data_IF_671280864330
#
_entry.id   IF_671280864330
#
_cell.length_a   1.000
_cell.length_b   1.000
_cell.length_c   1.000
_cell.angle_alpha   90.00
_cell.angle_beta   90.00
_cell.angle_gamma   90.00
#
_symmetry.space_group_name_H-M   'P 1'
#
loop_
_entity.id
_entity.type
_entity.pdbx_description
1 polymer ?
#
# COMPACT_ATOMS: atom_id res chain seq x y z
N UNK A 1 13.72 -16.00 -14.79
CA UNK A 1 12.73 -16.41 -13.80
C UNK A 1 11.43 -16.09 -14.53
N UNK A 2 10.52 -16.63 -14.57
CA UNK A 2 8.99 -16.53 -15.05
C UNK A 2 8.43 -15.56 -14.87
N UNK A 3 7.28 -15.13 -15.37
CA UNK A 3 6.68 -13.44 -14.72
C UNK A 3 6.25 -13.74 -13.91
N UNK A 4 5.57 -15.43 -13.76
CA UNK A 4 4.42 -15.62 -12.43
C UNK A 4 4.99 -15.67 -11.21
N UNK A 5 6.66 -15.64 -11.40
CA UNK A 5 7.25 -16.01 -10.27
C UNK A 5 7.68 -14.53 -9.55
N UNK A 6 8.25 -13.32 -10.45
CA UNK A 6 8.11 -11.99 -10.53
C UNK A 6 6.92 -11.82 -9.74
N UNK A 7 5.83 -11.62 -10.11
CA UNK A 7 4.79 -11.81 -9.51
C UNK A 7 4.71 -11.93 -7.82
N UNK A 8 4.76 -13.45 -7.86
CA UNK A 8 4.64 -13.60 -6.32
C UNK A 8 5.66 -13.21 -5.56
N UNK A 9 6.93 -12.79 -6.28
CA UNK A 9 7.83 -11.42 -4.99
C UNK A 9 7.43 -10.83 -4.99
N UNK A 10 6.94 -9.88 -5.86
CA UNK A 10 6.25 -8.58 -5.30
C UNK A 10 5.54 -8.62 -4.78
N UNK A 11 4.24 -9.90 -4.70
CA UNK A 11 3.16 -10.11 -4.01
C UNK A 11 4.04 -10.58 -2.42
N UNK A 12 4.79 -11.00 -2.04
CA UNK A 12 5.51 -10.97 -0.95
C UNK A 12 6.26 -9.79 -0.62
N UNK A 13 6.71 -9.20 -1.13
CA UNK A 13 7.03 -7.51 -0.73
C UNK A 13 6.01 -6.71 -0.21
N UNK A 14 4.97 -6.68 -1.24
CA UNK A 14 3.42 -6.02 -0.53
C UNK A 14 3.10 -6.96 0.95
N UNK A 15 3.13 -7.89 1.67
CA UNK A 15 2.91 -8.52 2.56
C UNK A 15 3.42 -8.22 3.35
N UNK A 16 4.76 -8.00 3.17
CA UNK A 16 6.32 -7.88 4.26
C UNK A 16 5.93 -6.29 4.93
N UNK A 17 5.56 -5.45 3.43
CA UNK A 17 5.47 -3.92 3.73
C UNK A 17 3.84 -3.51 4.32
N UNK A 18 3.31 -4.66 4.55
CA UNK A 18 1.97 -4.70 5.26
C UNK A 18 1.97 -4.68 6.71
N UNK A 19 2.86 -5.77 6.76
CA UNK A 19 3.59 -6.20 8.29
C UNK A 19 4.15 -5.57 9.39
N UNK A 20 4.95 -4.11 7.78
CA UNK A 20 6.21 -3.40 8.49
C UNK A 20 5.04 -2.14 9.18
N UNK A 21 4.08 -1.66 8.41
CA UNK A 21 2.96 -0.98 8.27
C UNK A 21 2.09 -1.20 9.69
N UNK A 22 1.87 -2.22 9.66
CA UNK A 22 1.16 -2.69 11.30
C UNK A 22 1.99 -2.37 12.07
N UNK A 23 3.55 -2.34 12.75
CA UNK A 23 4.23 -2.24 13.54
C UNK A 23 4.40 -0.81 13.91
N UNK A 24 3.76 0.45 12.95
CA UNK A 24 3.53 1.25 13.83
C UNK A 24 2.69 1.31 14.77
N UNK A 25 1.45 0.64 14.94
CA UNK A 25 0.81 0.91 15.73
C UNK A 25 1.22 0.61 17.23
N UNK A 26 1.93 -0.86 17.42
CA UNK A 26 2.42 -1.00 18.78
C UNK A 26 3.50 -0.36 18.90
N UNK A 27 3.90 0.16 18.07
CA UNK A 27 5.44 0.90 18.43
C UNK A 27 5.00 2.44 18.98
N UNK A 28 3.56 2.98 18.41
CA UNK A 28 3.13 4.23 18.63
C UNK A 28 2.64 4.02 20.35
N UNK A 29 1.49 2.92 20.43
CA UNK A 29 0.79 2.16 22.17
C UNK A 29 2.27 2.53 23.03
N UNK A 30 3.79 1.98 22.49
CA UNK A 30 4.84 1.43 23.66
C UNK A 30 5.74 2.71 23.69
N UNK A 31 6.16 3.71 22.74
CA UNK A 31 6.95 4.43 22.47
C UNK A 31 6.27 5.54 22.43
N UNK A 32 4.84 5.78 22.38
CA UNK A 32 4.61 6.96 21.91
C UNK A 32 4.31 7.41 20.54
N UNK A 33 3.16 8.34 20.28
CA UNK A 33 3.00 8.85 18.64
C UNK A 33 4.36 9.95 18.00
N UNK A 34 4.62 9.43 17.26
CA UNK A 34 5.88 10.36 16.33
C UNK A 34 7.32 10.12 17.07
N UNK A 35 7.20 8.54 17.44
CA UNK A 35 8.12 8.19 18.24
C UNK A 35 8.78 7.77 16.73
N UNK A 36 10.67 7.24 17.12
CA UNK A 36 11.73 6.89 16.08
C UNK A 36 11.23 5.34 15.84
N UNK A 37 10.87 4.59 16.44
CA UNK A 37 10.55 3.75 16.08
C UNK A 37 9.14 3.32 15.66
N UNK A 38 8.11 4.07 15.41
CA UNK A 38 7.06 4.40 15.02
C UNK A 38 7.61 4.14 13.37
N UNK A 39 8.24 5.92 12.93
CA UNK A 39 8.36 6.45 12.07
C UNK A 39 9.00 5.62 11.59
N UNK A 40 10.17 4.93 11.96
CA UNK A 40 11.37 3.67 10.99
C UNK A 40 10.28 2.62 10.73
N UNK A 41 8.85 1.93 11.32
CA UNK A 41 8.34 0.99 10.85
C UNK A 41 7.80 1.84 8.89
N UNK A 42 7.13 3.12 9.83
CA UNK A 42 6.55 3.67 8.16
C UNK A 42 7.39 3.70 7.74
N UNK A 43 8.70 4.29 7.55
CA UNK A 43 9.49 4.31 6.64
C UNK A 43 9.67 2.88 5.68
N UNK A 44 10.26 2.02 6.49
CA UNK A 44 10.06 0.98 5.85
C UNK A 44 9.39 -0.10 5.22
N UNK A 45 8.15 0.82 5.79
CA UNK A 45 6.59 0.38 5.53
C UNK A 45 6.10 0.77 4.15
N UNK A 46 6.91 2.53 3.82
CA UNK A 46 6.04 3.04 2.33
C UNK A 46 7.00 2.63 1.60
N UNK A 47 8.37 2.47 1.75
CA UNK A 47 9.30 2.05 0.59
C UNK A 47 9.25 0.58 0.10
N UNK A 48 8.59 -0.30 0.71
CA UNK A 48 8.51 -1.45 0.25
C UNK A 48 7.07 -1.62 -0.41
N UNK A 49 5.91 -0.75 0.28
CA UNK A 49 4.69 -0.72 -0.42
C UNK A 49 4.54 0.30 -1.93
N UNK A 50 5.62 1.08 -2.11
CA UNK A 50 6.16 1.70 -3.30
C UNK A 50 6.33 0.54 -3.98
N UNK A 51 7.43 -0.38 -3.86
CA UNK A 51 7.65 -1.67 -4.90
C UNK A 51 6.57 -2.63 -4.91
N UNK A 52 5.76 -2.91 -3.64
CA UNK A 52 4.64 -3.67 -3.67
C UNK A 52 3.38 -3.18 -4.25
N UNK A 53 3.04 -2.28 -4.49
CA UNK A 53 1.94 -1.64 -5.24
C UNK A 53 1.58 -2.43 -6.50
N UNK A 54 3.38 -2.18 -7.15
CA UNK A 54 3.61 -2.48 -8.30
C UNK A 54 2.87 -4.23 -9.11
N UNK A 55 2.73 -5.43 -8.04
CA UNK A 55 2.22 -6.38 -7.84
C UNK A 55 1.03 -6.05 -7.86
N UNK A 56 0.58 -4.98 -7.81
CA UNK A 56 -1.06 -4.43 -8.08
C UNK A 56 -1.52 -4.58 -9.25
N UNK A 57 -1.20 -4.06 -9.95
CA UNK A 57 -1.18 -3.38 -11.28
C UNK A 57 -1.06 -4.76 -12.09
N UNK A 58 0.25 -5.24 -12.03
CA UNK A 58 0.43 -7.05 -12.34
C UNK A 58 -0.64 -7.79 -12.21
N UNK A 59 -1.22 -7.88 -10.99
CA UNK A 59 -2.52 -8.50 -10.89
C UNK A 59 -3.37 -7.96 -11.48
N UNK A 60 -4.01 -6.52 -11.71
CA UNK A 60 -5.03 -6.35 -11.96
C UNK A 60 -5.19 -5.39 -13.70
N UNK A 61 -4.33 -6.36 -14.56
CA UNK A 61 -3.63 -6.11 -15.87
C UNK A 61 -5.26 -6.26 -17.03
N UNK A 62 -5.69 -7.32 -16.50
CA UNK A 62 -7.11 -6.92 -17.42
C UNK A 62 -8.31 -5.41 -17.15
N UNK A 63 -8.07 -4.49 -15.92
CA UNK A 63 -8.38 -3.51 -15.86
C UNK A 63 -8.08 -2.33 -16.17
N UNK A 64 -6.84 -2.87 -17.18
CA UNK A 64 -6.37 -1.39 -17.92
C UNK A 64 -5.91 -0.41 -18.10
N UNK A 65 -5.90 0.54 -18.34
CA UNK A 65 -5.10 2.31 -17.69
C UNK A 65 -5.73 2.93 -16.19
N UNK A 66 -6.83 2.55 -16.34
CA UNK A 66 -7.77 2.79 -14.73
C UNK A 66 -7.00 1.93 -14.03
N UNK A 67 -6.78 1.00 -13.53
CA UNK A 67 -5.76 -0.02 -12.96
C UNK A 67 -4.06 0.73 -13.10
N UNK A 68 -4.30 1.01 -13.70
CA UNK A 68 -2.67 1.92 -13.74
C UNK A 68 -2.57 2.88 -13.24
N UNK A 69 -3.49 3.83 -13.04
CA UNK A 69 -3.52 5.28 -12.74
C UNK A 69 -3.57 5.02 -11.53
N UNK A 70 -4.86 4.08 -10.70
CA UNK A 70 -4.53 4.33 -9.58
C UNK A 70 -3.67 3.47 -8.54
N UNK A 71 -2.96 2.52 -9.49
CA UNK A 71 -1.61 2.12 -8.65
C UNK A 71 -0.69 2.97 -8.65
N UNK A 72 -0.48 4.18 -9.60
CA UNK A 72 0.41 5.03 -9.82
C UNK A 72 0.10 6.17 -9.00
N UNK A 73 -1.00 6.11 -8.68
CA UNK A 73 -1.72 7.38 -7.21
C UNK A 73 -0.88 6.95 -6.32
N UNK A 74 -1.45 5.66 -6.11
CA UNK A 74 -1.22 5.04 -4.50
C UNK A 74 0.67 5.00 -4.53
N UNK A 75 1.04 4.82 -5.83
CA UNK A 75 2.60 4.47 -5.67
C UNK A 75 3.24 6.01 -5.33
N UNK A 76 2.78 6.86 -5.47
CA UNK A 76 3.42 8.39 -5.55
C UNK A 76 2.99 8.75 -4.13
N UNK A 77 1.68 8.56 -3.68
CA UNK A 77 1.39 8.24 -2.39
C UNK A 77 2.44 8.10 -1.14
N UNK A 78 2.75 7.03 -1.66
CA UNK A 78 3.75 5.87 -0.63
C UNK A 78 5.09 6.73 -0.47
N UNK A 79 5.03 6.84 -2.05
CA UNK A 79 6.54 7.75 -2.13
C UNK A 79 6.29 9.52 -1.68
N UNK A 80 5.54 10.02 -1.53
CA UNK A 80 5.78 10.99 -0.67
C UNK A 80 5.39 11.06 0.58
N UNK A 81 4.66 10.19 1.14
CA UNK A 81 5.00 9.53 2.47
C UNK A 81 6.36 8.85 3.24
N UNK A 82 7.11 8.65 2.36
CA UNK A 82 8.23 8.20 2.67
C UNK A 82 9.96 9.34 2.88
N UNK A 83 8.84 10.57 1.92
CA UNK A 83 9.57 11.69 1.74
C UNK A 83 9.83 12.52 3.45
N UNK A 84 7.82 12.61 3.81
CA UNK A 84 7.53 13.26 4.57
C UNK A 84 8.72 12.66 5.91
N UNK A 85 8.10 11.68 6.14
CA UNK A 85 8.64 10.69 7.44
C UNK A 85 10.01 11.15 7.27
N UNK A 86 10.75 10.63 6.06
CA UNK A 86 12.46 10.92 6.71
C UNK A 86 12.84 12.07 6.86
N UNK A 87 11.71 13.15 6.16
CA UNK A 87 11.90 15.08 6.57
C UNK A 87 11.89 14.87 8.62
N UNK A 88 11.14 13.71 9.30
CA UNK A 88 11.29 14.27 10.64
C UNK A 88 12.81 13.39 10.87
N UNK A 89 13.41 12.56 10.47
CA UNK A 89 14.52 12.17 10.76
C UNK A 89 15.91 13.13 10.29
N UNK A 90 15.60 13.85 9.58
CA UNK A 90 16.66 14.75 9.32
C UNK A 90 16.22 16.19 9.97
N UNK A 91 15.82 16.56 10.34
CA UNK A 91 15.11 17.66 11.05
C UNK A 91 15.06 17.69 12.42
N UNK A 92 16.17 18.32 13.45
CA UNK A 92 16.11 18.15 14.65
C UNK A 92 14.98 17.94 15.46
N UNK A 93 15.19 17.41 16.66
CA UNK A 93 13.71 16.97 17.51
C UNK A 93 13.39 18.18 18.30
N UNK A 94 12.11 18.65 17.69
CA UNK A 94 11.28 20.15 18.13
C UNK A 94 11.61 20.93 17.35
N UNK A 95 12.25 21.04 16.31
CA UNK A 95 12.05 21.93 14.85
C UNK A 95 10.65 22.07 14.56
N UNK A 96 9.90 22.98 14.52
CA UNK A 96 8.82 23.31 13.96
C UNK A 96 9.43 22.97 12.23
N UNK A 97 8.37 21.84 11.45
CA UNK A 97 7.98 21.16 10.50
C UNK A 97 8.50 23.19 9.24
N UNK A 98 9.53 22.19 8.11
CA UNK A 98 9.76 23.31 7.62
C UNK A 98 7.98 23.69 6.65
N UNK A 99 7.66 24.99 6.39
CA UNK A 99 6.32 25.85 5.52
C UNK A 99 7.00 26.44 4.77
N UNK A 100 6.48 26.28 3.88
CA UNK A 100 6.03 26.74 2.28
C UNK A 100 5.46 26.33 0.97
N UNK A 101 4.98 27.06 0.15
CA UNK A 101 4.30 25.98 -1.08
C UNK A 101 4.79 25.21 -1.47
N UNK A 102 6.02 24.43 -1.60
CA UNK A 102 6.08 23.41 -2.11
C UNK A 102 6.46 22.45 -1.31
N UNK A 103 6.23 22.40 0.31
CA UNK A 103 5.88 21.70 1.31
C UNK A 103 4.17 21.21 1.10
N UNK A 104 3.31 22.36 0.72
CA UNK A 104 2.29 22.72 0.99
C UNK A 104 1.50 21.58 -0.31
N UNK A 105 1.98 21.84 -1.58
CA UNK A 105 1.94 21.38 -2.41
C UNK A 105 2.42 19.65 -2.15
N UNK A 106 3.76 19.07 -1.33
CA UNK A 106 3.38 18.01 -1.19
C UNK A 106 2.75 17.19 -0.38
N UNK A 107 1.85 17.85 0.55
CA UNK A 107 0.90 17.49 1.24
C UNK A 107 -0.43 17.23 0.81
N UNK A 108 -0.30 18.18 0.15
CA UNK A 108 -1.78 18.04 -0.79
C UNK A 108 -1.74 16.85 -1.70
N UNK A 109 -0.63 16.80 -2.65
CA UNK A 109 -0.02 15.57 -3.62
C UNK A 109 -0.11 14.41 -2.85
N UNK A 110 0.45 13.81 -1.66
CA UNK A 110 0.44 12.94 -0.95
C UNK A 110 -1.04 12.20 -0.49
N UNK A 111 -1.75 13.62 -0.13
CA UNK A 111 -3.35 13.37 0.54
C UNK A 111 -3.92 12.80 -1.02
N UNK A 112 -3.74 13.36 -1.90
CA UNK A 112 -4.63 13.21 -3.19
C UNK A 112 -4.27 11.81 -3.94
N UNK A 113 -2.67 11.11 -4.01
CA UNK A 113 -2.21 10.52 -4.56
C UNK A 113 -2.55 9.07 -3.73
N UNK A 114 -2.40 8.85 -2.37
CA UNK A 114 -3.19 8.37 -1.28
C UNK A 114 -4.30 7.95 -1.32
N UNK A 115 -5.18 9.29 -1.11
CA UNK A 115 -6.55 9.14 -1.05
C UNK A 115 -7.59 8.50 -2.83
N UNK A 116 -7.38 9.49 -3.62
CA UNK A 116 -8.02 9.35 -4.73
C UNK A 116 -7.24 7.71 -5.46
N UNK A 117 -5.91 7.02 -5.88
CA UNK A 117 -5.30 6.39 -5.52
C UNK A 117 -5.93 5.33 -5.32
N UNK A 118 -6.06 4.88 -3.53
CA UNK A 118 -6.77 4.21 -3.18
C UNK A 118 -8.30 3.92 -3.38
N UNK A 119 -9.06 4.80 -3.41
CA UNK A 119 -10.56 5.21 -3.62
C UNK A 119 -10.66 4.32 -5.02
N UNK A 120 -10.09 4.99 -6.06
CA UNK A 120 -10.32 4.49 -7.33
C UNK A 120 -9.45 2.85 -7.49
N UNK A 121 -8.47 2.66 -6.66
CA UNK A 121 -7.74 1.00 -6.88
C UNK A 121 -9.15 -0.14 -6.21
N UNK A 122 -9.62 0.70 -5.34
CA UNK A 122 -11.22 0.38 -4.86
C UNK A 122 -12.09 -0.30 -5.67
N UNK A 123 -12.03 0.86 -6.32
CA UNK A 123 -13.65 0.51 -7.07
C UNK A 123 -12.97 -0.61 -8.64
N UNK A 124 -12.19 -0.12 -9.06
CA UNK A 124 -11.67 -1.24 -9.87
C UNK A 124 -11.44 -2.35 -9.55
N UNK A 125 -10.79 -2.84 -8.54
CA UNK A 125 -10.10 -3.80 -8.01
C UNK A 125 -11.83 -4.70 -7.76
N UNK A 126 -12.90 -4.00 -7.07
CA UNK A 126 -14.27 -4.53 -7.21
C UNK A 126 -15.07 -4.78 -8.32
N UNK A 127 -14.85 -4.12 -9.43
CA UNK A 127 -15.87 -4.12 -10.72
C UNK A 127 -15.02 -5.02 -11.63
N UNK A 128 -14.08 -5.02 -11.66
CA UNK A 128 -13.16 -6.39 -12.42
C UNK A 128 -12.68 -7.90 -11.06
N UNK A 129 -13.57 -7.77 -10.30
CA UNK A 129 -13.81 -8.74 -9.37
C UNK A 129 -12.37 -9.51 -9.25
N UNK A 130 -11.18 -8.58 -9.31
CA UNK A 130 -9.82 -9.44 -9.37
C UNK A 130 -9.18 -9.84 -7.76
N UNK A 131 -9.65 -9.85 -6.98
CA UNK A 131 -9.45 -9.88 -5.62
C UNK A 131 -10.58 -10.16 -4.68
N UNK A 132 -10.62 -11.18 -3.87
CA UNK A 132 -11.85 -11.76 -3.00
C UNK A 132 -12.21 -10.17 -2.19
N UNK A 133 -13.52 -9.99 -2.12
CA UNK A 133 -13.74 -8.89 -1.74
C UNK A 133 -13.04 -8.22 -0.41
N UNK A 134 -13.07 -9.41 1.06
CA UNK A 134 -12.19 -8.56 1.56
C UNK A 134 -10.93 -7.68 1.32
N UNK A 135 -10.20 -7.70 -0.08
CA UNK A 135 -9.49 -7.18 -0.13
C UNK A 135 -9.87 -5.21 -0.09
N UNK A 136 -10.32 -5.35 -1.30
CA UNK A 136 -11.05 -3.81 -0.70
C UNK A 136 -12.31 -3.08 0.07
N UNK A 137 -12.84 -4.20 0.76
CA UNK A 137 -13.15 -3.92 2.20
C UNK A 137 -11.88 -3.55 3.13
N UNK A 138 -10.94 -3.75 3.48
CA UNK A 138 -9.84 -3.66 3.96
C UNK A 138 -9.27 -1.96 3.60
N UNK A 139 -9.12 -1.88 2.29
CA UNK A 139 -9.11 -0.69 1.95
C UNK A 139 -9.94 0.15 2.24
N UNK A 140 -11.36 0.14 1.86
CA UNK A 140 -12.20 1.21 2.45
C UNK A 140 -12.16 1.01 4.22
N UNK A 141 -11.93 0.13 4.80
CA UNK A 141 -12.05 0.14 6.41
C UNK A 141 -10.36 0.90 6.57
N UNK A 142 -9.38 1.24 5.76
CA UNK A 142 -8.53 2.07 5.76
C UNK A 142 -8.94 3.47 5.79
N UNK A 143 -9.31 3.69 4.40
CA UNK A 143 -10.32 5.12 4.73
C UNK A 143 -10.57 5.40 5.90
N UNK A 144 -11.84 4.67 6.01
CA UNK A 144 -12.67 4.93 7.20
C UNK A 144 -12.69 5.02 8.37
N UNK A 145 -11.44 4.49 8.89
CA UNK A 145 -10.29 4.74 9.98
C UNK A 145 -9.76 5.98 10.46
N UNK A 146 -10.03 6.53 9.04
CA UNK A 146 -9.19 8.21 9.90
C UNK A 146 -10.04 9.19 10.20
N UNK A 147 -11.63 8.43 10.02
CA UNK A 147 -12.69 9.55 11.05
C UNK A 147 -12.97 9.12 12.37
N UNK A 148 -12.33 7.31 12.41
CA UNK A 148 -12.49 7.32 13.77
C UNK A 148 -12.03 8.55 15.09
N UNK A 149 -12.53 8.70 16.07
CA UNK A 149 -12.20 9.68 17.34
C UNK A 149 -11.43 8.91 17.94
N UNK A 150 -10.19 8.67 17.47
CA UNK A 150 -9.13 7.63 18.34
C UNK A 150 -7.58 8.24 18.55
N UNK A 151 -7.64 8.96 19.55
CA UNK A 151 -6.45 9.81 19.59
C UNK A 151 -5.35 9.36 18.72
N UNK A 152 -4.43 10.39 17.93
CA UNK A 152 -3.65 10.19 16.93
C UNK A 152 -3.90 9.29 15.88
N UNK A 153 -4.48 9.13 15.60
CA UNK A 153 -5.16 8.11 14.83
C UNK A 153 -4.52 6.26 14.49
N UNK A 154 -4.28 5.86 15.64
CA UNK A 154 -3.35 5.46 16.05
C UNK A 154 -3.13 3.49 14.73
N UNK A 155 -4.62 3.83 14.55
CA UNK A 155 -5.43 2.22 14.33
C UNK A 155 -5.56 2.46 12.74
N UNK A 156 -4.93 3.37 11.95
CA UNK A 156 -4.88 4.12 10.62
C UNK A 156 -3.31 2.89 9.68
N UNK A 157 -2.65 2.69 10.45
CA UNK A 157 -1.63 2.38 10.19
C UNK A 157 -1.92 0.90 10.41
N UNK A 158 -2.48 0.31 11.18
CA UNK A 158 -3.02 -1.32 11.43
C UNK A 158 -3.59 -1.32 10.03
N UNK A 159 -5.05 -0.39 9.74
CA UNK A 159 -5.87 -0.97 8.54
C UNK A 159 -5.56 -0.53 7.48
N UNK A 160 -4.21 0.00 7.12
CA UNK A 160 -3.42 0.33 6.25
C UNK A 160 -2.70 -0.78 5.80
N UNK A 161 -1.84 -1.23 6.78
CA UNK A 161 -1.23 -2.23 6.46
C UNK A 161 -1.73 -3.82 6.42
N UNK A 162 -2.89 -4.18 7.46
CA UNK A 162 -3.81 -4.91 6.93
C UNK A 162 -4.53 -4.97 5.13
N UNK A 163 -4.45 -4.02 4.89
CA UNK A 163 -5.09 -4.32 3.87
C UNK A 163 -3.77 -4.09 2.55
N UNK A 164 -2.55 -4.10 2.73
CA UNK A 164 -1.42 -4.57 2.00
C UNK A 164 -0.76 -6.26 2.19
N UNK A 165 -1.33 -6.36 3.83
CA UNK A 165 -1.13 -7.49 3.72
C UNK A 165 -1.98 -8.53 3.18
N UNK A 166 -3.42 -8.39 2.86
CA UNK A 166 -4.52 -9.19 2.42
C UNK A 166 -4.24 -9.05 0.94
N UNK A 167 -3.75 -7.78 0.62
CA UNK A 167 -3.74 -7.83 -1.31
C UNK A 167 -2.22 -8.54 -1.33
N UNK A 168 -1.11 -8.37 -0.84
CA UNK A 168 -0.02 -9.24 -0.74
C UNK A 168 -0.09 -10.91 -0.63
N UNK A 169 -0.86 -11.26 -0.01
CA UNK A 169 -1.17 -12.38 0.34
C UNK A 169 -2.10 -13.14 -0.47
N UNK A 170 -2.95 -12.93 -1.10
CA UNK A 170 -3.40 -13.02 -2.14
C UNK A 170 -2.92 -13.22 -3.48
N UNK A 171 -2.02 -12.52 -4.05
CA UNK A 171 -0.72 -12.18 -4.98
C UNK A 171 0.32 -13.44 -4.70
N UNK A 172 0.57 -13.59 -3.52
CA UNK A 172 1.60 -14.90 -3.36
C UNK A 172 1.18 -16.15 -3.84
N UNK A 173 -0.15 -15.98 -2.79
CA UNK A 173 -0.66 -17.68 -2.86
C UNK A 173 -1.34 -17.64 -4.32
N UNK A 174 -1.67 -16.83 -4.80
CA UNK A 174 -2.61 -16.97 -6.33
C UNK A 174 -3.85 -17.14 -5.97
N UNK A 175 -4.36 -16.88 -4.50
CA UNK A 175 -6.13 -16.51 -4.55
C UNK A 175 -6.73 -15.62 -5.11
N UNK A 176 -6.57 -15.17 -6.32
CA UNK A 176 -7.07 -14.58 -7.76
C UNK A 176 -8.54 -14.77 -8.18
N UNK A 177 -9.98 -14.35 -8.00
CA UNK A 177 -10.59 -14.57 -8.75
C UNK A 177 -10.52 -15.35 -9.49
N UNK A 178 -11.54 -16.41 -10.38
CA UNK A 178 -11.24 -17.55 -11.24
C UNK A 178 -11.34 -16.24 -12.92
N UNK A 179 -11.89 -15.61 -12.97
CA UNK A 179 -12.12 -14.66 -14.21
C UNK A 179 -10.36 -13.82 -14.44
N UNK A 180 -9.59 -13.72 -13.89
CA UNK A 180 -7.92 -13.49 -13.72
C UNK A 180 -7.13 -15.07 -14.13
N UNK A 181 -7.50 -15.97 -13.83
CA UNK A 181 -6.79 -17.25 -14.31
C UNK A 181 -6.78 -18.10 -15.53
N UNK A 182 -7.98 -17.19 -16.58
CA UNK A 182 -8.28 -17.64 -17.87
C UNK A 182 -6.71 -17.57 -18.72
N UNK A 183 -5.94 -16.41 -18.78
CA UNK A 183 -5.49 -15.84 -19.52
C UNK A 183 -3.57 -16.01 -19.00
N UNK A 184 -3.46 -16.75 -18.20
CA UNK A 184 -2.01 -17.28 -17.44
C UNK A 184 -2.17 -18.38 -19.07
N UNK A 185 -0.87 -18.21 -19.41
CA UNK A 185 -0.64 -19.28 -20.48
C UNK A 185 -0.43 -20.68 -19.64
N UNK A 186 -0.54 -21.28 -19.99
CA UNK A 186 -0.63 -22.98 -19.63
C UNK A 186 0.73 -23.00 -19.35
N UNK A 187 1.25 -23.70 -18.25
CA UNK A 187 2.54 -23.97 -17.93
C UNK A 187 3.24 -25.12 -19.10
N UNK A 188 3.65 -24.48 -20.11
CA UNK A 188 4.06 -25.52 -21.18
C UNK A 188 5.19 -26.97 -20.43
N UNK A 189 4.34 -27.77 -20.54
CA UNK A 189 4.87 -29.52 -20.27
C UNK A 189 5.78 -29.59 -21.28
N UNK A 190 7.05 -29.01 -21.06
CA UNK A 190 8.20 -30.10 -21.79
C UNK A 190 8.49 -31.05 -21.45
N UNK A 191 7.55 -31.99 -22.43
CA UNK A 191 7.49 -33.61 -22.50
C UNK A 191 9.02 -33.57 -23.47
N UNK A 192 10.05 -33.66 -23.31
CA UNK A 192 10.94 -34.86 -23.99
C UNK A 192 12.00 -35.10 -23.06
#
# INVERSE_FOLDING_TARGET
MSDLRVVKWLGMICLLAGIARMGMTPAAIIWGTDSVQELSFGYAACILMSAGTIAGFLAQRETGALGFISVLGMTVGNILTTALVFTVFVIEPGSPMPDGPIVALTRIANMAGMILGTILFVIVTFRAKVFPRFVPILFIAMLLSQFLPVEDNVYFALFWGLAYVGMGFCIWTGRLTPRSQTEMPAPRTYSA
#
